data_IF_052859337752
#
_entry.id   IF_052859337752
#
_cell.length_a   1.000
_cell.length_b   1.000
_cell.length_c   1.000
_cell.angle_alpha   90.00
_cell.angle_beta   90.00
_cell.angle_gamma   90.00
#
_symmetry.space_group_name_H-M   'P 1'
#
loop_
_entity.id
_entity.type
_entity.pdbx_description
1 polymer ?
#
# COMPACT_ATOMS: atom_id res chain seq x y z
N UNK A 1 14.63 -14.38 -1.25
CA UNK A 1 15.49 -13.01 -1.43
C UNK A 1 14.82 -12.16 -0.26
N UNK A 2 15.63 -11.48 0.54
CA UNK A 2 15.25 -10.64 1.93
C UNK A 2 14.76 -8.92 1.07
N UNK A 3 13.73 -8.86 1.94
CA UNK A 3 13.41 -7.50 1.63
C UNK A 3 14.39 -6.07 1.48
N UNK A 4 15.10 -6.58 2.13
CA UNK A 4 16.26 -5.29 2.54
C UNK A 4 17.41 -5.23 1.29
N UNK A 5 17.51 -6.37 0.43
CA UNK A 5 18.43 -6.53 -0.95
C UNK A 5 17.64 -5.57 -1.64
N UNK A 6 15.76 -5.31 -1.78
CA UNK A 6 15.92 -4.37 -2.90
C UNK A 6 15.64 -3.06 -2.56
N UNK A 7 16.21 -2.14 -3.68
CA UNK A 7 16.10 -1.04 -3.26
C UNK A 7 15.19 -0.11 -3.07
N UNK A 8 15.44 0.20 -1.81
CA UNK A 8 14.01 1.47 -1.41
C UNK A 8 13.67 2.51 -2.33
N UNK A 9 12.50 2.63 -2.44
CA UNK A 9 12.38 3.81 -3.05
C UNK A 9 11.62 5.02 -1.78
N UNK A 10 11.70 6.31 -2.20
CA UNK A 10 11.00 6.93 -1.23
C UNK A 10 10.14 8.06 -1.35
N UNK A 11 8.56 8.08 -0.99
CA UNK A 11 8.04 9.12 -1.23
C UNK A 11 7.86 10.17 -0.06
N UNK A 12 6.65 11.08 -0.05
CA UNK A 12 6.55 11.58 0.90
C UNK A 12 6.11 11.44 2.28
N UNK A 13 6.93 10.97 2.95
CA UNK A 13 6.30 10.22 4.36
C UNK A 13 6.26 8.52 4.43
N UNK A 14 6.95 8.14 3.32
CA UNK A 14 7.02 6.91 3.25
C UNK A 14 8.03 6.13 2.64
N UNK A 15 9.07 4.98 3.04
CA UNK A 15 9.48 3.94 2.06
C UNK A 15 8.86 3.06 1.37
N UNK A 16 9.40 2.59 -0.06
CA UNK A 16 8.67 1.57 -0.73
C UNK A 16 9.57 0.78 -1.53
N UNK A 17 9.73 -0.49 -1.58
CA UNK A 17 10.36 -1.73 -2.32
C UNK A 17 9.61 -2.24 -3.13
N UNK A 18 9.66 -2.47 -4.29
CA UNK A 18 8.98 -2.95 -5.65
C UNK A 18 9.72 -4.46 -5.59
N UNK A 19 8.97 -5.43 -5.59
CA UNK A 19 10.13 -6.82 -5.13
C UNK A 19 9.55 -7.81 -6.57
N UNK A 20 8.56 -7.19 -7.42
CA UNK A 20 7.94 -7.98 -8.75
C UNK A 20 9.46 -8.40 -9.78
N UNK A 21 9.93 -7.75 -10.16
CA UNK A 21 11.35 -7.81 -10.89
C UNK A 21 12.24 -8.66 -10.18
N UNK A 22 12.81 -7.92 -8.91
CA UNK A 22 13.58 -8.78 -8.09
C UNK A 22 13.68 -10.17 -7.96
N UNK A 23 12.30 -10.87 -7.69
CA UNK A 23 12.18 -11.77 -7.44
C UNK A 23 11.31 -12.77 -8.66
N UNK A 24 11.72 -12.39 -10.22
CA UNK A 24 11.15 -12.84 -11.41
C UNK A 24 9.92 -13.50 -11.47
N UNK A 25 8.42 -12.73 -10.46
CA UNK A 25 7.12 -12.80 -10.80
C UNK A 25 6.97 -12.45 -11.99
N UNK A 26 5.96 -13.30 -12.55
CA UNK A 26 5.39 -13.25 -13.76
C UNK A 26 3.82 -12.60 -13.83
N UNK A 27 3.49 -12.90 -12.51
CA UNK A 27 2.12 -12.70 -12.53
C UNK A 27 1.42 -11.98 -10.93
N UNK A 28 2.50 -11.67 -10.38
CA UNK A 28 2.25 -11.28 -8.72
C UNK A 28 2.77 -10.19 -8.26
N UNK A 29 2.25 -8.83 -8.56
CA UNK A 29 2.85 -7.73 -7.74
C UNK A 29 3.29 -8.28 -6.21
N UNK A 30 4.70 -7.65 -5.79
CA UNK A 30 4.69 -7.39 -4.67
C UNK A 30 5.43 -6.54 -3.90
N UNK A 31 4.60 -5.61 -3.09
CA UNK A 31 5.57 -4.72 -2.25
C UNK A 31 6.00 -4.47 -1.28
N UNK A 32 6.48 -3.92 -0.24
CA UNK A 32 6.75 -3.22 0.84
C UNK A 32 6.93 -1.95 1.43
N UNK A 33 6.05 -1.42 1.96
CA UNK A 33 5.73 -0.32 2.36
C UNK A 33 6.25 -0.01 3.90
N UNK A 34 6.61 1.09 4.04
CA UNK A 34 6.83 1.28 5.61
C UNK A 34 6.53 2.76 6.31
N UNK A 35 5.56 3.16 6.85
CA UNK A 35 5.41 4.58 7.08
C UNK A 35 5.99 4.77 8.66
N UNK A 36 7.09 5.95 9.26
CA UNK A 36 6.85 6.65 10.25
C UNK A 36 5.61 7.04 11.31
N UNK A 37 5.86 6.88 12.38
CA UNK A 37 4.71 7.24 13.32
C UNK A 37 3.75 8.70 12.89
N UNK A 38 2.49 8.47 12.97
CA UNK A 38 1.92 9.25 12.59
C UNK A 38 1.86 10.14 11.51
N UNK A 39 2.01 9.35 10.24
CA UNK A 39 2.18 10.07 8.93
C UNK A 39 0.62 9.59 8.06
N UNK A 40 -0.34 10.56 7.85
CA UNK A 40 -0.92 10.56 6.75
C UNK A 40 0.00 10.70 5.04
N UNK A 41 -0.73 9.74 4.55
CA UNK A 41 0.02 9.56 2.75
C UNK A 41 -1.02 10.49 1.84
N UNK A 42 -1.18 11.62 2.02
CA UNK A 42 -2.51 12.08 1.41
C UNK A 42 -3.05 11.95 0.09
N UNK A 43 -2.06 10.97 -0.86
CA UNK A 43 -2.73 10.53 -1.66
C UNK A 43 -3.13 9.00 -1.35
N UNK A 44 -4.27 8.80 -2.60
CA UNK A 44 -5.06 7.55 -2.71
C UNK A 44 -4.28 7.00 -3.91
N UNK A 45 -4.84 6.06 -3.96
CA UNK A 45 -4.95 5.26 -5.72
C UNK A 45 -6.01 4.40 -5.72
N UNK A 46 -6.27 3.94 -7.00
CA UNK A 46 -7.07 2.61 -7.54
C UNK A 46 -6.10 2.41 -8.60
N UNK A 47 -7.27 0.79 -9.05
CA UNK A 47 -6.36 0.55 -10.43
C UNK A 47 -7.44 0.22 -11.12
N UNK A 48 -7.21 0.06 -12.42
CA UNK A 48 -8.35 -0.32 -13.22
C UNK A 48 -8.61 -1.63 -13.32
N UNK A 49 -7.73 -2.64 -13.06
CA UNK A 49 -7.75 -4.21 -13.05
C UNK A 49 -7.10 -4.86 -12.29
N UNK A 50 -6.34 -4.23 -11.82
CA UNK A 50 -5.75 -4.96 -10.65
C UNK A 50 -6.00 -5.01 -9.06
N UNK A 51 -6.50 -6.12 -8.82
CA UNK A 51 -6.58 -6.38 -7.59
C UNK A 51 -5.79 -6.39 -6.45
N UNK A 52 -5.80 -5.72 -5.26
CA UNK A 52 -4.70 -6.26 -4.42
C UNK A 52 -5.26 -6.83 -2.76
N UNK A 53 -4.45 -6.99 -1.70
CA UNK A 53 -4.50 -7.89 -0.93
C UNK A 53 -3.62 -7.09 0.29
N UNK A 54 -3.64 -6.39 1.22
CA UNK A 54 -2.73 -5.93 1.82
C UNK A 54 -2.41 -6.65 3.63
N UNK A 55 -1.15 -6.79 3.38
CA UNK A 55 -1.02 -8.16 4.85
C UNK A 55 -0.16 -6.83 5.86
N UNK A 56 -0.89 -6.43 7.06
CA UNK A 56 0.09 -5.57 8.15
C UNK A 56 0.80 -6.02 8.70
N UNK A 57 2.22 -6.31 8.50
CA UNK A 57 3.20 -6.92 8.87
C UNK A 57 3.82 -6.56 10.87
N UNK A 58 3.59 -5.07 10.71
CA UNK A 58 4.10 -4.53 11.96
C UNK A 58 3.47 -2.90 12.16
N UNK A 59 3.16 -2.76 13.45
CA UNK A 59 2.63 -1.09 13.35
C UNK A 59 1.03 -1.49 13.92
N UNK A 60 0.39 -0.19 13.63
CA UNK A 60 -0.88 0.36 13.28
C UNK A 60 -1.13 1.27 12.56
N UNK A 61 -2.65 1.33 12.49
CA UNK A 61 -2.79 2.61 11.36
C UNK A 61 -4.33 2.56 10.78
N UNK A 62 -4.72 3.45 9.78
CA UNK A 62 -6.08 3.48 9.71
C UNK A 62 -5.91 3.03 8.02
N UNK A 63 -7.03 2.73 7.36
CA UNK A 63 -6.79 2.43 5.85
C UNK A 63 -8.11 3.41 5.35
N UNK A 64 -8.73 4.17 4.44
CA UNK A 64 -9.36 4.83 3.70
C UNK A 64 -9.44 3.96 2.71
N UNK A 65 -11.09 3.71 2.42
CA UNK A 65 -11.64 2.69 0.96
C UNK A 65 -12.46 3.28 0.64
N UNK A 66 -12.75 4.37 -0.32
CA UNK A 66 -13.55 5.58 -0.98
C UNK A 66 -14.26 6.14 0.04
N UNK A 67 -15.44 6.25 0.92
CA UNK A 67 -15.55 7.08 1.91
C UNK A 67 -15.61 6.15 3.69
N UNK A 68 -14.50 4.91 3.49
CA UNK A 68 -14.85 3.87 4.78
C UNK A 68 -13.53 3.88 5.35
N UNK A 69 -13.39 4.23 6.75
CA UNK A 69 -12.20 4.13 7.24
C UNK A 69 -12.31 3.10 7.95
N UNK A 70 -11.18 2.47 8.05
CA UNK A 70 -10.83 0.96 9.02
C UNK A 70 -9.70 1.23 9.73
N UNK A 71 -9.77 0.40 10.66
CA UNK A 71 -8.64 0.50 11.44
C UNK A 71 -7.87 -0.96 11.28
N UNK A 72 -6.43 -0.75 11.43
CA UNK A 72 -5.49 -1.41 11.17
C UNK A 72 -4.45 -1.95 11.87
N UNK A 73 -4.25 -3.46 12.55
CA UNK A 73 -3.61 -4.04 13.48
C UNK A 73 -2.20 -5.24 12.85
N UNK A 74 -1.65 -4.97 13.54
CA UNK A 74 -0.44 -6.57 13.03
C UNK A 74 -1.00 -7.83 12.47
N UNK A 75 -1.14 -8.29 11.35
CA UNK A 75 -1.76 -9.46 10.79
C UNK A 75 -3.04 -9.16 10.23
N UNK A 76 -3.31 -7.64 10.11
CA UNK A 76 -4.85 -7.53 9.77
C UNK A 76 -4.51 -8.15 8.20
N UNK A 77 -5.41 -8.39 7.59
CA UNK A 77 -5.33 -9.11 5.82
C UNK A 77 -6.85 -8.23 5.49
N UNK A 78 -6.23 -7.63 4.21
CA UNK A 78 -7.63 -6.36 3.71
C UNK A 78 -7.54 -6.32 2.05
N UNK A 79 -8.54 -6.96 2.04
CA UNK A 79 -8.52 -7.54 -0.04
C UNK A 79 -9.34 -5.95 -0.22
N UNK A 80 -8.24 -5.46 -1.22
CA UNK A 80 -8.98 -3.98 -1.88
C UNK A 80 -9.57 -4.36 -3.64
N UNK A 81 -10.66 -4.52 -4.01
CA UNK A 81 -11.01 -4.18 -5.41
C UNK A 81 -10.38 -3.55 -6.07
N UNK A 82 -10.12 -3.29 -7.43
CA UNK A 82 -8.94 -2.53 -8.31
C UNK A 82 -9.67 -1.17 -8.26
N UNK A 83 -11.24 -0.55 -8.19
CA UNK A 83 -11.76 0.02 -8.08
C UNK A 83 -12.09 1.06 -7.42
N UNK A 84 -11.79 0.35 -6.12
CA UNK A 84 -11.61 1.26 -4.60
C UNK A 84 -10.62 2.02 -4.82
N UNK A 85 -10.58 3.33 -4.02
CA UNK A 85 -9.86 4.44 -3.97
C UNK A 85 -9.43 4.22 -2.40
N UNK A 86 -7.66 3.77 -2.29
CA UNK A 86 -7.32 3.60 -0.59
C UNK A 86 -6.35 4.61 -0.56
N UNK A 87 -5.95 4.53 0.87
CA UNK A 87 -5.26 5.34 1.11
C UNK A 87 -4.82 4.93 2.50
N UNK A 88 -3.30 5.16 3.14
CA UNK A 88 -2.99 4.79 4.45
C UNK A 88 -2.81 5.88 5.45
N UNK A 89 -3.16 5.48 6.54
CA UNK A 89 -2.23 6.34 7.92
C UNK A 89 -1.79 5.63 9.03
N UNK A 90 -0.53 6.01 9.31
CA UNK A 90 -0.26 4.81 10.14
C UNK A 90 0.00 5.29 12.01
N UNK A 91 -0.43 5.15 12.56
CA UNK A 91 -0.80 4.94 14.15
C UNK A 91 0.87 5.49 15.00
N UNK A 92 0.61 5.26 16.17
CA UNK A 92 1.75 6.08 16.92
C UNK A 92 3.13 5.12 16.57
N UNK A 93 3.26 3.61 16.51
CA UNK A 93 4.21 2.66 16.28
C UNK A 93 4.44 2.41 14.65
N UNK A 94 4.32 3.49 14.12
CA UNK A 94 4.29 3.32 12.58
C UNK A 94 3.45 2.13 11.77
N UNK A 95 3.63 2.15 10.62
CA UNK A 95 2.77 0.96 9.68
C UNK A 95 3.88 0.38 8.70
N UNK A 96 3.60 -0.92 8.88
CA UNK A 96 4.38 -1.90 8.01
C UNK A 96 3.43 -2.60 7.50
N UNK A 97 3.32 -2.43 5.98
CA UNK A 97 2.88 -3.99 5.22
C UNK A 97 3.05 -4.11 4.06
N UNK A 98 2.90 -5.12 3.94
CA UNK A 98 3.24 -5.87 2.28
C UNK A 98 2.22 -6.01 1.71
N UNK A 99 1.56 -5.41 0.41
CA UNK A 99 0.89 -5.53 -0.68
C UNK A 99 1.17 -6.16 -1.86
N UNK A 100 -0.10 -7.48 -1.97
CA UNK A 100 0.01 -8.53 -2.97
C UNK A 100 -0.91 -7.84 -4.07
N UNK A 101 -0.97 -8.06 -5.36
CA UNK A 101 -1.09 -7.70 -6.58
C UNK A 101 -1.37 -8.73 -7.60
N UNK A 102 -2.35 -9.26 -8.56
CA UNK A 102 -2.64 -9.99 -9.85
C UNK A 102 -1.64 -8.98 -10.74
N UNK A 103 -2.12 -9.84 -12.17
CA UNK A 103 -1.46 -9.18 -13.24
C UNK A 103 -2.45 -7.73 -13.27
N UNK A 104 -0.91 -6.55 -13.67
CA UNK A 104 -1.52 -5.25 -14.52
C UNK A 104 -1.21 -5.19 -16.16
N UNK A 105 -1.96 -4.16 -16.53
CA UNK A 105 -1.67 -3.99 -17.84
C UNK A 105 -0.17 -3.44 -18.04
N UNK A 106 0.34 -3.54 -18.80
CA UNK A 106 1.18 -3.37 -19.48
C UNK A 106 1.59 -1.19 -18.87
N UNK A 107 2.67 -1.09 -18.31
CA UNK A 107 2.98 0.46 -17.85
C UNK A 107 2.13 0.66 -16.53
N UNK A 108 1.39 -0.66 -16.15
CA UNK A 108 0.49 -0.57 -14.78
C UNK A 108 -1.00 -0.19 -15.33
N UNK A 109 -1.53 0.14 -14.11
CA UNK A 109 -2.74 0.60 -14.29
C UNK A 109 -3.32 1.72 -12.90
N UNK A 110 -2.17 2.07 -12.11
CA UNK A 110 -2.49 3.04 -11.15
C UNK A 110 -3.59 4.29 -11.70
N UNK A 111 -4.11 5.22 -10.59
CA UNK A 111 -4.73 5.96 -10.93
C UNK A 111 -4.59 6.43 -9.67
N UNK A 112 -4.27 8.12 -9.54
CA UNK A 112 -4.02 8.51 -8.14
C UNK A 112 -4.99 9.89 -7.90
N UNK A 113 -5.32 9.74 -6.53
CA UNK A 113 -6.52 10.41 -5.85
C UNK A 113 -5.64 11.86 -5.14
N UNK A 114 -5.21 12.73 -5.34
CA UNK A 114 -5.02 14.03 -4.53
C UNK A 114 -6.03 14.08 -3.54
N UNK A 115 -5.44 14.65 -2.11
CA UNK A 115 -6.19 15.07 -1.29
C UNK A 115 -7.28 14.44 -0.96
N UNK A 116 -6.56 12.79 -0.96
CA UNK A 116 -7.79 12.04 -0.42
C UNK A 116 -8.40 11.19 0.91
N UNK A 117 -7.41 12.35 2.02
CA UNK A 117 -8.36 11.74 3.33
C UNK A 117 -8.96 12.99 3.64
N UNK A 118 -10.16 13.02 4.43
CA UNK A 118 -10.54 14.36 5.06
C UNK A 118 -10.37 15.23 5.84
N UNK A 119 -10.21 16.47 6.11
CA UNK A 119 -10.28 17.31 6.57
C UNK A 119 -10.80 16.96 8.29
N UNK A 120 -9.82 17.04 9.51
CA UNK A 120 -10.45 16.16 10.94
C UNK A 120 -11.00 17.43 11.45
#
# INVERSE_FOLDING_TARGET
>A
MAIDNIAAERGPGFEARFARSSIGSEHLGVSYFAYPPGTRVPIGHSHREQEEAYVVVSGSGRMRLDDEIIELAQCDVVRVASSVVRGFESGPDGLVYVAVGNDRPEGGDGQRVEDFWPAD
#
